data_IF_056787633689
#
_entry.id   IF_056787633689
#
_cell.length_a   1.000
_cell.length_b   1.000
_cell.length_c   1.000
_cell.angle_alpha   90.00
_cell.angle_beta   90.00
_cell.angle_gamma   90.00
#
_symmetry.space_group_name_H-M   'P 1'
#
loop_
_entity.id
_entity.type
_entity.pdbx_description
1 polymer ?
#
# COMPACT_ATOMS: atom_id res chain seq x y z
N UNK A 1 43.64 -12.77 -16.81
CA UNK A 1 43.57 -11.94 -15.61
C UNK A 1 43.32 -10.78 -15.58
N UNK A 2 41.79 -10.51 -14.60
CA UNK A 2 40.85 -10.89 -14.29
C UNK A 2 39.56 -10.19 -14.79
N UNK A 3 38.91 -10.88 -15.04
CA UNK A 3 37.28 -11.04 -15.49
C UNK A 3 36.52 -10.89 -14.22
N UNK A 4 36.77 -10.25 -13.52
CA UNK A 4 35.74 -9.69 -12.23
C UNK A 4 35.44 -8.04 -11.93
N UNK A 5 34.65 -7.66 -12.94
CA UNK A 5 33.98 -6.03 -12.63
C UNK A 5 33.14 -5.47 -13.17
N UNK A 6 32.07 -6.55 -14.10
CA UNK A 6 31.10 -5.83 -14.65
C UNK A 6 29.65 -7.02 -14.49
N UNK A 7 29.13 -6.79 -12.85
CA UNK A 7 28.11 -7.60 -12.50
C UNK A 7 26.96 -6.67 -12.28
N UNK A 8 26.95 -5.01 -13.04
CA UNK A 8 25.81 -4.18 -12.86
C UNK A 8 24.46 -5.02 -13.22
N UNK A 9 23.42 -5.49 -12.34
CA UNK A 9 22.18 -6.27 -12.86
C UNK A 9 21.24 -5.26 -13.08
N UNK A 10 21.35 -5.30 -14.62
CA UNK A 10 19.99 -4.10 -14.76
C UNK A 10 18.41 -4.77 -14.11
N UNK A 11 17.50 -3.68 -14.21
CA UNK A 11 16.48 -3.61 -13.38
C UNK A 11 15.36 -4.95 -14.35
N UNK A 12 15.59 -4.78 -15.48
CA UNK A 12 14.72 -6.16 -16.10
C UNK A 12 15.51 -8.08 -15.52
N UNK A 13 17.26 -7.77 -15.54
CA UNK A 13 17.71 -9.11 -14.57
C UNK A 13 17.00 -8.88 -13.31
N UNK A 14 16.99 -8.07 -12.71
CA UNK A 14 16.47 -8.03 -11.36
C UNK A 14 14.69 -8.48 -11.14
N UNK A 15 14.31 -8.19 -11.89
CA UNK A 15 12.84 -8.50 -12.09
C UNK A 15 12.52 -9.83 -12.53
N UNK A 16 13.52 -10.03 -13.50
CA UNK A 16 13.33 -11.91 -14.29
C UNK A 16 13.93 -12.64 -12.48
N UNK A 17 14.99 -12.00 -12.28
CA UNK A 17 15.33 -12.77 -11.33
C UNK A 17 14.79 -12.91 -9.85
N UNK A 18 14.04 -11.54 -9.68
CA UNK A 18 12.70 -11.63 -9.17
C UNK A 18 11.88 -12.32 -9.11
N UNK A 19 11.21 -12.80 -10.38
CA UNK A 19 10.09 -13.42 -10.37
C UNK A 19 10.68 -15.13 -10.71
N UNK A 20 11.88 -15.33 -10.99
CA UNK A 20 12.37 -16.77 -10.48
C UNK A 20 12.71 -16.73 -8.96
N UNK A 21 13.04 -16.20 -8.43
CA UNK A 21 13.57 -16.27 -6.84
C UNK A 21 11.69 -16.49 -5.74
N UNK A 22 11.31 -15.49 -6.81
CA UNK A 22 9.62 -15.77 -6.15
C UNK A 22 9.33 -16.82 -6.05
N UNK A 23 8.97 -17.41 -7.71
CA UNK A 23 8.45 -18.74 -7.95
C UNK A 23 8.98 -19.78 -7.08
N UNK A 24 10.34 -19.73 -6.73
CA UNK A 24 11.00 -20.67 -6.42
C UNK A 24 10.53 -20.85 -4.28
N UNK A 25 10.86 -19.86 -4.39
CA UNK A 25 10.16 -19.11 -3.10
C UNK A 25 8.57 -20.24 -2.61
N UNK A 26 7.83 -19.55 -3.68
CA UNK A 26 6.85 -20.58 -3.48
C UNK A 26 6.33 -22.42 -3.69
N UNK A 27 7.31 -22.41 -4.25
CA UNK A 27 7.21 -23.80 -4.31
C UNK A 27 7.51 -24.25 -3.29
N UNK A 28 8.68 -23.82 -2.88
CA UNK A 28 9.14 -24.65 -2.02
C UNK A 28 8.64 -24.13 -0.37
N UNK A 29 7.49 -22.79 -0.33
CA UNK A 29 6.21 -23.23 1.23
C UNK A 29 5.60 -24.17 0.78
N UNK A 30 5.11 -24.52 -0.48
CA UNK A 30 4.24 -25.31 -0.95
C UNK A 30 4.43 -26.72 -0.66
N UNK A 31 5.89 -27.21 -0.97
CA UNK A 31 6.48 -28.38 -0.16
C UNK A 31 6.27 -28.59 1.26
N UNK A 32 7.08 -27.48 1.77
CA UNK A 32 7.03 -27.39 3.19
C UNK A 32 5.33 -27.71 3.60
N UNK A 33 4.59 -26.68 3.28
CA UNK A 33 2.74 -26.91 3.44
C UNK A 33 2.95 -28.38 3.62
N UNK A 34 2.94 -29.16 2.35
CA UNK A 34 2.54 -30.64 2.06
C UNK A 34 3.40 -31.40 3.25
N UNK A 35 4.49 -31.08 3.15
CA UNK A 35 5.33 -31.69 4.54
C UNK A 35 4.62 -31.52 5.95
N UNK A 36 4.59 -30.59 6.32
CA UNK A 36 3.90 -30.10 7.34
C UNK A 36 2.21 -31.04 7.96
N UNK A 37 1.33 -31.03 6.77
CA UNK A 37 0.06 -31.88 6.66
C UNK A 37 0.63 -32.94 6.48
N UNK A 38 1.34 -34.01 6.02
CA UNK A 38 2.10 -35.22 6.18
C UNK A 38 2.77 -35.35 7.87
N UNK A 39 3.08 -34.56 8.07
CA UNK A 39 3.12 -34.87 9.69
C UNK A 39 2.09 -34.59 10.44
N UNK A 40 1.10 -33.80 10.27
CA UNK A 40 -0.14 -33.63 11.13
C UNK A 40 -1.14 -34.84 10.95
N UNK A 41 -1.28 -35.51 9.62
CA UNK A 41 -1.56 -36.49 9.58
C UNK A 41 -1.21 -37.97 9.86
N UNK A 42 -0.06 -37.84 10.52
CA UNK A 42 0.51 -38.92 11.06
C UNK A 42 -0.49 -39.23 12.52
N UNK A 43 -0.81 -40.85 12.32
CA UNK A 43 -1.04 -40.56 14.19
C UNK A 43 -0.27 -40.37 15.34
N UNK A 44 -0.70 -40.04 16.20
CA UNK A 44 0.22 -39.71 17.19
C UNK A 44 0.94 -41.23 17.27
N UNK A 45 2.22 -41.18 17.57
CA UNK A 45 3.04 -41.99 18.12
C UNK A 45 2.91 -42.38 19.75
N UNK A 46 2.61 -43.68 20.00
CA UNK A 46 2.29 -44.05 21.56
C UNK A 46 3.22 -43.26 22.15
N UNK A 47 3.30 -42.56 23.10
CA UNK A 47 3.60 -42.10 23.93
C UNK A 47 4.52 -42.92 24.83
N UNK A 48 5.89 -42.84 25.27
CA UNK A 48 6.44 -43.66 25.94
C UNK A 48 6.01 -43.50 27.67
N UNK A 49 5.15 -44.25 28.44
CA UNK A 49 4.62 -44.43 29.62
C UNK A 49 6.23 -44.14 30.64
N UNK A 50 6.64 -42.55 31.14
CA UNK A 50 7.10 -42.41 32.51
C UNK A 50 8.50 -41.50 32.28
N UNK A 51 8.36 -40.50 32.91
CA UNK A 51 9.29 -39.79 33.87
C UNK A 51 10.50 -39.35 33.42
N UNK A 52 10.31 -38.28 34.15
CA UNK A 52 11.60 -37.30 35.02
C UNK A 52 12.53 -36.24 34.17
N UNK A 53 12.65 -35.13 33.98
CA UNK A 53 13.41 -33.92 34.18
C UNK A 53 14.80 -34.41 33.47
N UNK A 54 15.22 -34.07 32.69
CA UNK A 54 16.29 -33.55 32.39
C UNK A 54 16.57 -32.95 31.29
N UNK A 55 16.84 -31.34 31.76
CA UNK A 55 16.92 -30.29 30.60
C UNK A 55 18.37 -30.64 30.08
N UNK A 56 18.53 -32.20 29.45
CA UNK A 56 20.22 -31.62 28.61
C UNK A 56 20.12 -31.46 27.23
N UNK A 57 20.39 -29.76 27.28
CA UNK A 57 20.87 -28.74 25.84
C UNK A 57 21.63 -30.15 24.91
N UNK A 58 20.81 -30.16 23.76
CA UNK A 58 21.71 -30.58 22.87
C UNK A 58 22.56 -29.34 22.08
N UNK A 59 23.67 -29.78 22.37
CA UNK A 59 25.14 -28.92 22.14
C UNK A 59 25.82 -29.24 20.93
N UNK A 60 24.68 -28.79 20.17
CA UNK A 60 25.08 -28.82 18.42
C UNK A 60 25.90 -27.43 18.57
N UNK A 61 27.27 -27.75 18.43
CA UNK A 61 28.52 -27.00 18.03
C UNK A 61 28.72 -27.08 16.34
N UNK A 62 27.78 -25.84 16.25
CA UNK A 62 27.56 -25.20 14.53
C UNK A 62 26.88 -24.08 14.52
N UNK A 63 27.80 -23.05 14.41
CA UNK A 63 27.67 -21.60 14.33
C UNK A 63 26.32 -21.38 14.12
N UNK A 64 25.26 -20.79 15.34
CA UNK A 64 23.62 -20.88 15.77
C UNK A 64 23.24 -20.11 14.71
N UNK A 65 22.89 -20.23 13.16
CA UNK A 65 22.06 -19.66 12.77
C UNK A 65 20.73 -19.71 13.06
N UNK A 66 20.30 -18.49 13.72
CA UNK A 66 19.18 -18.14 13.67
C UNK A 66 18.01 -18.73 12.88
N UNK A 67 17.28 -19.77 13.96
CA UNK A 67 16.06 -20.19 12.63
C UNK A 67 15.10 -18.78 12.03
N UNK A 68 15.38 -19.10 10.80
CA UNK A 68 14.18 -18.47 10.02
C UNK A 68 12.81 -18.67 10.13
N UNK A 69 11.96 -18.05 10.28
CA UNK A 69 10.90 -18.64 11.37
C UNK A 69 9.87 -18.45 9.52
N UNK A 70 9.36 -19.59 9.04
CA UNK A 70 8.85 -20.06 7.94
C UNK A 70 7.67 -18.88 7.89
N UNK A 71 6.89 -18.43 8.96
CA UNK A 71 5.90 -17.79 8.54
C UNK A 71 6.30 -15.91 8.04
N UNK A 72 7.50 -15.78 8.69
CA UNK A 72 8.50 -14.41 8.43
C UNK A 72 8.50 -14.74 6.08
N UNK A 73 8.86 -15.72 5.93
CA UNK A 73 9.55 -16.16 4.81
C UNK A 73 8.34 -16.12 3.66
N UNK A 74 7.12 -16.71 4.51
CA UNK A 74 5.89 -16.64 3.91
C UNK A 74 5.47 -15.63 3.62
N UNK A 75 5.40 -14.35 4.28
CA UNK A 75 5.11 -13.39 4.20
C UNK A 75 5.78 -12.38 2.81
N UNK A 76 7.39 -12.77 3.23
CA UNK A 76 7.95 -12.18 2.06
C UNK A 76 7.52 -12.83 0.47
N UNK A 77 7.23 -13.56 0.63
CA UNK A 77 7.51 -14.16 -0.34
C UNK A 77 5.79 -14.10 -1.41
N UNK A 78 4.83 -14.14 0.11
CA UNK A 78 3.33 -14.15 -0.99
C UNK A 78 3.41 -12.39 -1.17
N UNK A 79 4.24 -11.41 -0.67
CA UNK A 79 4.19 -9.88 -0.49
C UNK A 79 4.76 -9.79 -2.13
N UNK A 80 6.16 -10.26 -2.35
CA UNK A 80 6.85 -10.35 -3.83
C UNK A 80 6.07 -10.74 -4.79
N UNK A 81 5.20 -11.78 -4.45
CA UNK A 81 4.08 -12.03 -5.57
C UNK A 81 2.99 -11.22 -5.91
N UNK A 82 2.53 -11.20 -5.02
CA UNK A 82 1.36 -9.93 -5.28
C UNK A 82 1.97 -8.75 -5.77
N UNK A 83 2.96 -7.81 -5.73
CA UNK A 83 3.29 -7.04 -6.37
C UNK A 83 3.62 -7.68 -8.13
N UNK A 84 4.38 -8.59 -8.07
CA UNK A 84 4.89 -9.57 -9.43
C UNK A 84 3.57 -9.36 -10.23
N UNK A 85 2.54 -10.43 -9.61
CA UNK A 85 1.40 -10.52 -9.89
C UNK A 85 0.41 -8.89 -10.58
N UNK A 86 0.55 -8.10 -9.99
CA UNK A 86 0.24 -6.67 -10.14
C UNK A 86 0.82 -6.06 -11.20
N UNK A 87 2.08 -6.35 -11.61
CA UNK A 87 2.97 -5.69 -12.60
C UNK A 87 2.62 -6.33 -13.98
N UNK A 88 2.41 -7.62 -13.61
CA UNK A 88 2.59 -8.97 -15.16
C UNK A 88 0.88 -8.84 -15.77
N UNK A 89 -0.17 -8.30 -15.01
CA UNK A 89 -1.72 -9.08 -15.61
C UNK A 89 -2.12 -7.61 -14.91
N UNK A 90 -1.40 -6.38 -14.13
CA UNK A 90 -2.59 -5.60 -13.48
C UNK A 90 -3.46 -6.08 -12.60
N UNK A 91 -4.55 -5.55 -12.32
CA UNK A 91 -6.11 -6.01 -11.69
C UNK A 91 -6.65 -7.12 -12.76
N UNK A 92 -6.56 -7.84 -13.27
CA UNK A 92 -7.41 -8.07 -14.70
C UNK A 92 -7.54 -9.87 -15.13
N UNK A 93 -6.96 -10.21 -13.86
CA UNK A 93 -6.70 -11.93 -14.19
C UNK A 93 -6.76 -12.74 -12.96
N UNK A 94 -6.93 -12.45 -12.12
CA UNK A 94 -7.19 -13.67 -10.90
C UNK A 94 -7.71 -14.15 -9.90
N UNK A 95 -8.78 -14.70 -9.82
CA UNK A 95 -9.63 -15.36 -8.69
C UNK A 95 -8.74 -16.59 -8.36
N UNK A 96 -7.95 -16.18 -7.43
CA UNK A 96 -7.30 -18.01 -7.38
C UNK A 96 -7.32 -18.03 -6.13
N UNK A 97 -7.10 -18.97 -5.38
CA UNK A 97 -7.26 -19.43 -3.75
C UNK A 97 -6.19 -18.84 -2.99
N UNK A 98 -6.06 -17.60 -2.64
CA UNK A 98 -5.49 -16.91 -1.66
C UNK A 98 -5.68 -17.27 -0.31
N UNK A 99 -6.04 -18.87 -0.11
CA UNK A 99 -6.13 -19.68 1.24
C UNK A 99 -4.64 -19.60 2.10
N UNK A 100 -3.47 -18.81 1.31
CA UNK A 100 -2.16 -19.27 2.15
C UNK A 100 -1.89 -17.61 2.25
N UNK A 101 -2.87 -16.88 3.00
CA UNK A 101 -2.19 -15.67 3.73
C UNK A 101 -2.07 -15.78 4.76
N UNK A 102 -0.69 -15.46 4.95
CA UNK A 102 0.07 -15.38 6.35
C UNK A 102 -0.56 -14.19 7.45
N UNK A 103 0.24 -14.92 8.42
CA UNK A 103 -0.28 -13.76 9.34
C UNK A 103 0.01 -12.14 9.60
N UNK A 104 1.00 -11.91 8.67
CA UNK A 104 1.76 -10.30 8.63
C UNK A 104 0.50 -9.93 7.45
N UNK A 105 -0.74 -10.57 6.80
CA UNK A 105 -1.35 -9.82 6.11
C UNK A 105 -2.84 -9.88 6.57
N UNK A 106 -2.48 -10.78 7.68
CA UNK A 106 -4.02 -10.92 8.68
C UNK A 106 -3.99 -10.17 9.78
N UNK A 107 -2.53 -9.37 10.54
CA UNK A 107 -2.31 -8.66 12.05
C UNK A 107 -3.98 -7.59 11.81
N UNK A 108 -3.99 -6.88 11.02
CA UNK A 108 -5.60 -5.92 10.84
C UNK A 108 -6.66 -6.86 11.39
N UNK A 109 -6.78 -8.49 11.40
CA UNK A 109 -7.85 -8.84 11.39
C UNK A 109 -7.84 -8.74 13.21
N UNK A 110 -6.34 -8.73 13.71
CA UNK A 110 -6.93 -8.71 14.99
C UNK A 110 -5.52 -7.46 16.20
N UNK A 111 -5.81 -6.54 15.40
CA UNK A 111 -5.44 -5.15 15.79
C UNK A 111 -6.15 -4.98 16.89
N UNK A 112 -5.45 -4.54 18.13
CA UNK A 112 -6.05 -3.91 18.87
C UNK A 112 -5.21 -2.85 19.53
N UNK A 113 -5.66 -1.92 20.38
CA UNK A 113 -5.08 -0.68 20.37
C UNK A 113 -4.51 -0.93 22.07
N UNK A 114 -3.05 0.16 21.98
CA UNK A 114 -2.70 -0.09 23.56
C UNK A 114 -3.94 0.70 24.47
N UNK A 115 -4.55 1.23 23.90
CA UNK A 115 -6.12 2.09 24.93
C UNK A 115 -7.01 1.46 24.29
N UNK A 116 -8.11 1.61 25.24
CA UNK A 116 -9.53 1.40 24.95
C UNK A 116 -9.91 3.05 24.20
N UNK A 117 -11.17 3.56 23.58
CA UNK A 117 -11.46 4.69 23.53
C UNK A 117 -11.89 5.47 24.19
N UNK A 118 -12.56 4.88 25.59
CA UNK A 118 -12.60 5.78 26.74
C UNK A 118 -11.14 6.43 28.23
N UNK A 119 -10.58 5.33 27.96
CA UNK A 119 -9.09 5.62 28.40
C UNK A 119 -7.97 6.83 27.65
N UNK A 120 -8.24 6.60 26.28
CA UNK A 120 -7.56 7.91 25.64
C UNK A 120 -9.04 9.11 25.78
N UNK A 121 -10.25 8.83 25.82
CA UNK A 121 -11.28 10.14 25.86
C UNK A 121 -10.66 11.08 27.74
N UNK A 122 -10.22 9.89 28.35
CA UNK A 122 -9.86 9.99 29.87
C UNK A 122 -8.50 10.85 29.79
N UNK A 123 -7.50 10.41 29.34
CA UNK A 123 -6.64 10.90 28.90
C UNK A 123 -6.35 12.60 27.92
N UNK A 124 -6.82 12.47 27.02
CA UNK A 124 -7.06 14.07 26.47
C UNK A 124 -7.19 15.04 27.50
N UNK A 125 -8.21 14.38 28.18
CA UNK A 125 -8.83 15.27 29.33
C UNK A 125 -8.19 15.44 30.49
N UNK A 126 -6.94 14.91 30.97
CA UNK A 126 -6.26 15.32 32.13
C UNK A 126 -5.09 15.63 31.55
N UNK A 127 -4.90 16.72 32.46
CA UNK A 127 -3.60 17.88 32.29
C UNK A 127 -2.35 17.75 32.87
N UNK A 128 -2.21 16.41 33.01
CA UNK A 128 -0.86 15.93 33.52
C UNK A 128 0.22 16.07 32.32
N UNK A 129 1.53 15.44 32.66
CA UNK A 129 2.67 15.18 32.16
C UNK A 129 2.02 13.86 31.24
N UNK A 130 2.78 14.05 29.77
CA UNK A 130 2.66 12.47 29.57
C UNK A 130 3.71 11.70 29.09
N UNK A 131 4.31 11.06 30.15
CA UNK A 131 5.67 9.91 30.02
C UNK A 131 5.25 9.27 28.96
N UNK A 132 6.58 8.76 27.72
CA UNK A 132 6.52 8.05 26.98
C UNK A 132 5.51 6.61 26.94
N UNK A 133 3.84 6.06 27.40
CA UNK A 133 3.55 5.20 27.70
C UNK A 133 2.77 4.52 26.93
N UNK A 134 2.35 5.20 25.83
CA UNK A 134 1.94 4.37 25.02
C UNK A 134 2.43 4.31 23.65
N UNK A 135 3.24 5.10 22.65
CA UNK A 135 3.80 5.25 22.03
C UNK A 135 5.63 4.60 21.99
N UNK A 136 5.23 4.09 22.75
CA UNK A 136 6.55 3.04 22.36
C UNK A 136 7.09 1.98 21.50
N UNK A 137 8.31 1.92 20.92
CA UNK A 137 8.61 1.15 19.99
C UNK A 137 8.25 0.00 19.62
N UNK A 138 7.51 -0.38 20.68
CA UNK A 138 6.31 -1.84 20.35
C UNK A 138 5.69 -1.62 19.54
N UNK A 139 4.69 -0.41 20.49
CA UNK A 139 3.48 -0.22 19.91
C UNK A 139 3.20 0.08 18.66
N UNK A 140 4.38 1.74 18.40
CA UNK A 140 4.20 1.72 17.22
C UNK A 140 4.44 0.73 16.03
N UNK A 141 5.90 -0.21 16.08
CA UNK A 141 5.69 -1.23 15.38
C UNK A 141 4.76 -2.34 15.21
N UNK A 142 3.82 -2.92 16.12
CA UNK A 142 2.49 -3.80 15.56
C UNK A 142 1.67 -2.70 14.89
N UNK A 143 1.37 -1.08 15.51
CA UNK A 143 0.40 -0.34 14.36
C UNK A 143 0.91 -0.35 13.22
N UNK A 144 2.13 -0.32 13.10
CA UNK A 144 2.89 0.15 11.53
C UNK A 144 2.33 -1.33 10.46
N UNK A 145 2.87 -2.45 11.62
CA UNK A 145 2.43 -3.97 11.13
C UNK A 145 1.09 -3.67 10.47
N UNK A 146 0.01 -3.93 11.65
CA UNK A 146 -1.46 -3.47 11.15
C UNK A 146 -1.91 -2.57 10.23
N UNK A 147 -1.32 -1.49 10.20
CA UNK A 147 -1.76 -0.64 9.37
C UNK A 147 -1.29 -1.11 7.33
N UNK A 148 -0.14 -1.53 7.81
CA UNK A 148 0.40 -1.74 6.38
C UNK A 148 -0.76 -3.24 6.06
N UNK A 149 -0.59 -3.84 6.49
CA UNK A 149 -1.57 -5.12 6.34
C UNK A 149 -3.19 -4.80 6.08
N UNK A 150 -3.69 -3.56 6.63
CA UNK A 150 -4.94 -3.35 6.72
C UNK A 150 -4.89 -2.67 4.97
N UNK A 151 -3.88 -2.04 4.87
CA UNK A 151 -3.84 -1.54 3.18
C UNK A 151 -3.81 -2.65 2.34
N UNK A 152 -3.07 -3.65 2.48
CA UNK A 152 -3.01 -4.84 1.65
C UNK A 152 -3.67 -5.56 1.41
N UNK A 153 -4.85 -5.66 2.66
CA UNK A 153 -6.09 -6.31 2.60
C UNK A 153 -7.20 -5.89 2.17
N UNK A 154 -7.08 -4.38 2.33
CA UNK A 154 -8.21 -3.57 1.34
C UNK A 154 -8.28 -3.82 -0.34
N UNK A 155 -6.95 -3.80 -0.58
CA UNK A 155 -6.20 -3.59 -2.30
C UNK A 155 -6.68 -5.19 -2.77
N UNK A 156 -6.36 -6.06 -1.76
CA UNK A 156 -6.64 -7.83 -2.09
C UNK A 156 -8.47 -7.78 -2.16
N UNK A 157 -9.29 -7.22 -1.36
CA UNK A 157 -10.45 -7.31 -1.32
C UNK A 157 -11.03 -6.37 -2.39
N UNK A 158 -10.60 -5.63 -2.94
CA UNK A 158 -10.66 -4.65 -4.17
C UNK A 158 -10.63 -5.78 -5.44
N UNK A 159 -9.58 -6.42 -5.34
CA UNK A 159 -9.41 -7.16 -6.38
C UNK A 159 -10.56 -8.44 -6.35
N UNK A 160 -10.47 -8.97 -5.38
CA UNK A 160 -11.36 -9.78 -5.33
C UNK A 160 -12.99 -9.50 -5.51
N UNK A 161 -13.23 -8.39 -5.60
CA UNK A 161 -14.59 -7.67 -5.77
C UNK A 161 -15.01 -6.71 -6.71
N UNK A 162 -14.07 -6.95 -7.59
CA UNK A 162 -14.01 -6.37 -9.06
C UNK A 162 -14.71 -6.41 -9.79
N UNK A 163 -15.78 -7.51 -9.92
CA UNK A 163 -16.89 -7.17 -10.97
C UNK A 163 -18.12 -6.73 -10.01
N UNK A 164 -18.08 -6.25 -8.64
CA UNK A 164 -19.28 -5.49 -7.90
C UNK A 164 -19.09 -3.92 -8.21
N UNK A 165 -17.36 -3.70 -7.90
CA UNK A 165 -16.96 -2.01 -8.11
C UNK A 165 -17.33 -1.72 -9.62
N UNK A 166 -17.17 -2.82 -10.54
CA UNK A 166 -17.81 -2.72 -12.21
C UNK A 166 -18.86 -2.40 -12.29
N UNK A 167 -19.43 -3.32 -11.63
CA UNK A 167 -21.71 -3.05 -11.91
C UNK A 167 -22.01 -1.81 -10.86
N UNK A 168 -21.25 -1.49 -10.15
CA UNK A 168 -21.23 0.04 -8.89
C UNK A 168 -20.94 1.31 -10.06
N UNK A 169 -19.78 0.90 -10.85
CA UNK A 169 -19.40 2.01 -11.58
C UNK A 169 -20.20 2.07 -12.83
N UNK A 170 -20.80 1.15 -13.07
CA UNK A 170 -21.77 0.81 -14.79
C UNK A 170 -23.31 1.55 -13.96
N UNK A 171 -23.20 1.90 -13.12
CA UNK A 171 -24.92 2.76 -12.51
C UNK A 171 -25.83 1.23 -11.78
N UNK A 172 -25.11 0.15 -12.15
CA UNK A 172 -26.52 -1.23 -11.31
C UNK A 172 -26.15 -0.77 -10.33
N UNK A 173 -27.40 -0.91 -9.18
CA UNK A 173 -27.72 -1.65 -8.23
C UNK A 173 -27.34 -1.38 -7.09
N UNK A 174 -28.31 -0.77 -5.85
CA UNK A 174 -28.16 -1.04 -4.37
C UNK A 174 -27.47 -1.87 -3.78
N UNK A 175 -28.11 -3.09 -4.60
CA UNK A 175 -27.02 -4.40 -3.93
C UNK A 175 -25.98 -4.51 -4.03
N UNK A 176 -25.23 -3.67 -5.07
CA UNK A 176 -23.69 -3.73 -4.99
C UNK A 176 -23.05 -3.18 -3.55
N UNK A 177 -23.59 -1.98 -3.66
CA UNK A 177 -23.39 -1.37 -2.32
C UNK A 177 -23.33 -2.22 -0.89
N UNK A 178 -24.78 -2.45 -1.09
CA UNK A 178 -24.79 -3.59 0.16
C UNK A 178 -23.89 -4.60 0.43
N UNK A 179 -23.81 -5.17 -0.59
CA UNK A 179 -22.22 -6.39 -0.55
C UNK A 179 -20.65 -5.85 -0.52
N UNK A 180 -20.67 -4.74 -1.13
CA UNK A 180 -19.45 -3.78 -0.60
C UNK A 180 -19.24 -3.49 0.63
N UNK A 181 -20.24 -3.09 1.35
CA UNK A 181 -20.39 -2.70 2.71
C UNK A 181 -20.15 -3.87 3.63
N UNK A 182 -20.89 -4.67 3.30
CA UNK A 182 -20.58 -5.93 4.24
C UNK A 182 -19.14 -6.23 3.98
N UNK A 183 -18.62 -6.43 3.13
CA UNK A 183 -17.29 -6.97 3.04
C UNK A 183 -16.14 -6.11 3.31
N UNK A 184 -16.48 -4.46 4.20
CA UNK A 184 -15.56 -3.38 4.53
C UNK A 184 -15.82 -3.48 5.89
N UNK A 185 -16.86 -3.89 6.25
CA UNK A 185 -17.19 -3.96 7.88
C UNK A 185 -16.07 -4.25 8.80
N UNK A 186 -15.37 -5.50 8.64
CA UNK A 186 -14.12 -5.91 9.01
C UNK A 186 -12.43 -4.64 9.05
N UNK A 187 -12.70 -4.70 7.66
CA UNK A 187 -11.67 -3.32 7.58
C UNK A 187 -11.71 -1.93 8.31
N UNK A 188 -12.99 -1.45 8.42
CA UNK A 188 -13.74 -0.48 9.04
C UNK A 188 -13.80 -0.64 10.26
N UNK A 189 -13.66 -1.44 11.23
CA UNK A 189 -13.20 -1.90 12.58
C UNK A 189 -12.11 -2.38 12.72
N UNK A 190 -11.10 -2.39 11.83
CA UNK A 190 -9.75 -2.29 12.20
C UNK A 190 -9.18 -0.80 12.31
N UNK A 191 -9.41 -0.32 11.30
CA UNK A 191 -9.05 1.56 10.99
C UNK A 191 -10.03 2.13 11.93
N UNK A 192 -10.91 2.17 12.68
CA UNK A 192 -11.22 2.24 14.22
C UNK A 192 -10.44 1.79 14.68
N UNK A 193 -10.01 1.06 15.43
CA UNK A 193 -8.87 0.35 16.27
C UNK A 193 -7.40 1.16 16.01
N UNK A 194 -7.00 1.53 14.43
CA UNK A 194 -5.88 2.11 14.45
C UNK A 194 -6.11 3.45 15.18
N UNK A 195 -7.42 4.45 14.67
CA UNK A 195 -7.43 5.42 14.65
C UNK A 195 -7.73 5.69 16.66
N UNK A 196 -8.10 4.87 16.77
CA UNK A 196 -7.75 4.99 19.02
C UNK A 196 -6.37 4.98 18.88
N UNK A 197 -5.32 4.16 18.28
CA UNK A 197 -4.45 3.66 18.67
C UNK A 197 -3.59 5.38 17.87
N UNK A 198 -4.14 5.79 17.08
CA UNK A 198 -3.30 7.49 16.69
C UNK A 198 -3.80 8.72 17.42
N UNK A 199 -4.65 8.77 18.16
CA UNK A 199 -5.26 9.87 18.94
C UNK A 199 -3.91 9.11 20.32
N UNK A 200 -4.18 8.18 21.36
CA UNK A 200 -3.08 7.97 22.17
C UNK A 200 -1.58 8.08 21.78
N UNK A 201 -1.19 8.24 20.52
CA UNK A 201 0.38 8.57 20.26
C UNK A 201 0.05 9.77 20.10
N UNK A 202 -0.84 10.50 19.53
CA UNK A 202 -0.18 12.13 19.31
C UNK A 202 -0.35 12.43 20.45
N UNK A 203 -1.10 12.07 21.80
CA UNK A 203 -1.06 12.37 22.77
C UNK A 203 0.67 12.49 23.41
N UNK A 204 1.44 11.84 23.16
CA UNK A 204 2.74 11.87 23.33
C UNK A 204 4.39 12.40 22.48
N UNK A 205 3.26 12.67 21.59
CA UNK A 205 3.94 12.47 20.44
C UNK A 205 4.16 14.10 19.69
N UNK A 206 2.71 14.82 19.50
CA UNK A 206 2.33 16.56 19.36
C UNK A 206 2.63 16.69 20.95
N UNK A 207 3.76 17.81 21.29
CA UNK A 207 4.08 18.13 22.08
C UNK A 207 2.57 19.66 22.27
N UNK A 208 1.89 19.63 23.52
CA UNK A 208 1.47 20.87 23.83
C UNK A 208 2.40 22.48 23.94
N UNK A 209 2.19 23.09 23.39
CA UNK A 209 3.03 24.12 23.77
C UNK A 209 3.49 24.77 25.07
N UNK A 210 2.66 24.53 25.87
CA UNK A 210 3.15 24.52 27.08
C UNK A 210 4.33 24.01 28.43
N UNK A 211 4.37 22.55 27.35
CA UNK A 211 5.42 22.31 28.27
C UNK A 211 6.81 22.05 27.20
N UNK A 212 7.52 22.58 28.06
CA UNK A 212 8.96 22.53 27.36
C UNK A 212 9.75 21.03 28.60
N UNK A 213 9.51 20.14 28.09
CA UNK A 213 10.29 18.98 29.06
C UNK A 213 11.15 18.57 27.50
N UNK A 214 12.85 18.50 28.15
CA UNK A 214 13.78 18.79 27.44
C UNK A 214 14.41 17.07 27.09
N UNK A 215 13.54 16.13 26.79
CA UNK A 215 13.87 15.10 26.07
C UNK A 215 12.95 14.96 25.00
N UNK A 216 14.67 15.47 23.71
CA UNK A 216 14.11 15.19 21.93
C UNK A 216 13.71 13.19 22.03
N UNK A 217 12.45 13.38 21.30
CA UNK A 217 12.26 12.10 21.15
C UNK A 217 12.94 11.53 20.37
N UNK A 218 12.89 9.80 20.11
CA UNK A 218 14.46 9.64 19.51
C UNK A 218 13.52 9.82 17.55
N UNK A 219 14.54 10.18 17.13
CA UNK A 219 14.38 10.20 15.56
C UNK A 219 13.48 9.09 14.84
N UNK A 220 14.31 7.66 15.60
CA UNK A 220 13.55 6.63 14.94
C UNK A 220 12.23 6.82 14.95
N UNK A 221 11.59 7.04 16.54
CA UNK A 221 10.37 6.75 16.94
C UNK A 221 9.37 8.14 16.48
N UNK A 222 10.10 8.87 16.22
CA UNK A 222 9.32 10.11 15.28
C UNK A 222 8.86 9.52 13.64
N UNK A 223 9.46 9.12 13.16
CA UNK A 223 9.70 8.46 11.58
C UNK A 223 8.69 7.15 12.09
N UNK A 224 9.04 6.37 12.43
CA UNK A 224 7.89 5.44 13.10
C UNK A 224 6.53 5.60 13.40
N UNK A 225 6.49 7.01 13.61
CA UNK A 225 4.91 7.36 14.16
C UNK A 225 4.06 7.90 13.16
N UNK A 226 5.38 9.12 12.35
CA UNK A 226 4.90 10.03 10.70
C UNK A 226 4.67 8.67 9.89
N UNK A 227 5.09 7.37 9.92
CA UNK A 227 4.79 6.61 8.54
C UNK A 227 3.75 5.80 9.34
N UNK A 228 3.15 5.77 10.69
CA UNK A 228 1.86 5.17 10.88
C UNK A 228 0.50 6.32 10.36
N UNK A 229 0.92 7.42 10.83
CA UNK A 229 -0.09 8.69 10.63
C UNK A 229 -0.22 8.83 8.97
N UNK A 230 0.84 8.15 8.11
CA UNK A 230 0.89 8.45 6.97
C UNK A 230 -0.13 7.30 6.31
N UNK A 231 -0.24 6.08 6.38
CA UNK A 231 -0.75 5.01 6.22
C UNK A 231 -1.72 4.69 7.14
N UNK A 232 -2.13 4.91 7.76
CA UNK A 232 -3.58 5.64 8.26
C UNK A 232 -4.30 6.96 7.43
N UNK A 233 -3.85 7.82 7.17
CA UNK A 233 -4.12 8.75 6.24
C UNK A 233 -4.70 8.02 4.97
N UNK A 234 -3.91 7.48 4.17
CA UNK A 234 -4.18 6.79 2.95
C UNK A 234 -5.25 6.11 2.85
N UNK A 235 -5.70 5.33 4.19
CA UNK A 235 -6.36 4.47 3.96
C UNK A 235 -7.52 4.66 3.90
N UNK A 236 -7.81 5.85 4.33
CA UNK A 236 -9.32 6.50 5.10
C UNK A 236 -10.11 6.65 4.12
N UNK A 237 -9.54 7.45 2.54
CA UNK A 237 -10.16 7.43 0.87
C UNK A 237 -10.78 5.96 0.65
N UNK A 238 -10.26 4.97 1.26
CA UNK A 238 -10.60 3.46 0.32
C UNK A 238 -11.78 3.07 1.26
N UNK A 239 -11.71 3.63 2.72
CA UNK A 239 -13.18 3.07 3.33
C UNK A 239 -14.42 3.97 3.67
N UNK A 240 -14.25 5.34 3.27
CA UNK A 240 -15.35 6.38 3.17
C UNK A 240 -16.55 6.01 2.28
N UNK A 241 -17.17 4.64 1.73
CA UNK A 241 -17.97 4.18 1.14
C UNK A 241 -19.11 4.58 2.08
N UNK A 242 -19.92 5.19 2.64
CA UNK A 242 -20.55 5.74 3.45
C UNK A 242 -21.85 6.39 2.28
N UNK A 243 -23.36 6.26 2.60
CA UNK A 243 -24.19 7.18 2.40
C UNK A 243 -24.67 7.32 0.83
N UNK A 244 -25.45 6.14 0.37
CA UNK A 244 -26.17 6.12 -1.05
C UNK A 244 -25.78 6.80 -1.63
N UNK A 245 -24.24 7.32 -2.51
CA UNK A 245 -23.87 7.91 -3.32
C UNK A 245 -22.50 6.60 -3.55
N UNK A 246 -22.19 5.82 -4.42
CA UNK A 246 -21.41 5.49 -4.89
C UNK A 246 -20.29 6.04 -5.59
N UNK A 247 -19.71 7.86 -4.64
CA UNK A 247 -18.45 7.72 -5.26
C UNK A 247 -19.35 9.67 -5.52
N UNK A 248 -20.38 9.86 -4.57
CA UNK A 248 -20.43 11.17 -4.55
C UNK A 248 -19.43 12.36 -3.98
N UNK A 249 -18.31 12.35 -4.82
CA UNK A 249 -18.14 13.64 -4.58
C UNK A 249 -17.72 13.81 -2.57
N UNK A 250 -16.55 13.09 -1.88
CA UNK A 250 -16.47 13.52 -1.17
C UNK A 250 -15.90 15.22 -1.34
N UNK A 251 -16.51 15.85 -0.68
CA UNK A 251 -16.19 17.63 -1.79
C UNK A 251 -14.68 17.59 -2.06
N UNK A 252 -14.38 17.76 -3.03
CA UNK A 252 -12.91 17.65 -4.33
C UNK A 252 -11.67 18.36 -3.11
N UNK A 253 -12.32 19.43 -2.46
CA UNK A 253 -11.67 20.15 -1.26
C UNK A 253 -11.48 19.26 -0.20
N UNK A 254 -12.04 18.18 0.15
CA UNK A 254 -11.84 17.48 1.66
C UNK A 254 -10.74 16.61 1.01
N UNK A 255 -10.82 16.14 -0.61
CA UNK A 255 -10.06 14.89 -0.69
C UNK A 255 -8.89 15.41 -0.65
N UNK A 256 -8.88 16.61 -1.73
CA UNK A 256 -7.40 17.71 -2.01
C UNK A 256 -6.60 18.23 -0.73
N UNK A 257 -7.39 18.25 0.50
CA UNK A 257 -6.57 18.65 1.50
C UNK A 257 -6.19 17.28 2.03
N UNK A 258 -6.82 16.06 2.20
CA UNK A 258 -6.18 14.72 2.80
C UNK A 258 -5.00 14.37 1.80
N UNK A 259 -4.90 14.47 0.56
CA UNK A 259 -3.90 14.07 -0.07
C UNK A 259 -2.15 15.23 0.21
N UNK A 260 -2.93 16.46 0.36
CA UNK A 260 -1.87 17.40 0.72
C UNK A 260 -0.89 16.96 1.89
N UNK A 261 -2.20 16.74 3.31
CA UNK A 261 -1.39 16.11 4.70
C UNK A 261 -0.84 15.32 3.81
N UNK A 262 -0.84 13.88 3.43
CA UNK A 262 -0.48 12.69 2.81
C UNK A 262 1.10 13.08 3.05
N UNK A 263 1.38 14.31 1.53
CA UNK A 263 2.14 14.44 0.72
C UNK A 263 3.40 15.31 1.71
N UNK A 264 2.46 16.11 2.96
CA UNK A 264 3.18 16.43 3.56
C UNK A 264 4.11 15.63 4.75
N UNK A 265 3.17 14.14 5.23
CA UNK A 265 3.81 13.64 6.01
C UNK A 265 4.77 12.49 5.23
N UNK A 266 4.23 12.32 4.00
CA UNK A 266 5.64 11.81 3.47
C UNK A 266 6.71 12.51 3.02
N UNK A 267 7.19 14.10 2.77
CA UNK A 267 7.91 14.67 2.72
C UNK A 267 8.99 14.64 3.76
N UNK A 268 7.94 14.71 4.70
CA UNK A 268 8.38 14.72 6.48
C UNK A 268 9.74 13.65 6.23
N UNK A 269 8.96 12.51 5.98
CA UNK A 269 9.62 11.21 6.98
C UNK A 269 10.91 10.90 5.65
N UNK A 270 10.62 11.69 4.55
CA UNK A 270 11.89 11.48 3.67
C UNK A 270 13.09 12.04 3.92
N UNK A 271 12.76 13.51 4.30
CA UNK A 271 13.87 14.30 5.00
C UNK A 271 14.29 14.05 6.05
N UNK A 272 13.71 13.05 6.98
CA UNK A 272 14.36 12.41 8.30
C UNK A 272 14.97 11.28 8.21
N UNK A 273 14.97 10.66 6.83
CA UNK A 273 16.06 9.74 6.39
C UNK A 273 17.53 9.65 5.84
N UNK A 274 18.35 9.35 6.97
CA UNK A 274 19.80 8.75 6.26
C UNK A 274 19.81 7.79 5.03
N UNK A 275 19.74 7.90 4.19
CA UNK A 275 19.54 6.23 3.26
C UNK A 275 20.71 5.43 3.58
N UNK A 276 21.36 5.74 4.22
CA UNK A 276 22.74 4.48 5.01
C UNK A 276 22.22 3.67 6.30
N UNK A 277 21.31 4.23 6.75
CA UNK A 277 21.06 4.14 8.23
C UNK A 277 19.42 3.14 8.83
N UNK A 278 19.91 1.91 7.88
CA UNK A 278 18.60 0.89 8.00
C UNK A 278 18.19 1.33 9.51
N UNK A 279 16.96 1.70 9.47
CA UNK A 279 16.13 1.82 10.79
C UNK A 279 15.67 0.67 11.72
N UNK A 280 16.59 0.70 12.96
CA UNK A 280 15.93 -0.67 14.09
C UNK A 280 14.49 -0.82 13.72
N UNK A 281 13.61 -0.43 13.29
CA UNK A 281 12.19 -0.56 13.38
C UNK A 281 11.60 -0.54 12.31
N UNK A 282 11.59 -1.29 11.74
CA UNK A 282 11.17 -2.15 10.38
C UNK A 282 9.67 -1.10 9.81
N UNK A 283 9.71 -0.13 8.85
CA UNK A 283 8.59 0.55 8.91
C UNK A 283 8.05 0.54 7.14
N UNK A 284 7.26 0.62 7.20
CA UNK A 284 6.10 0.42 5.71
C UNK A 284 6.75 1.49 5.00
N UNK A 285 6.82 1.24 3.47
CA UNK A 285 7.66 2.62 2.71
C UNK A 285 6.86 3.62 2.27
N UNK A 286 7.17 4.56 2.11
CA UNK A 286 6.50 6.21 1.82
C UNK A 286 6.22 6.10 0.41
N UNK A 287 6.54 4.57 -1.02
CA UNK A 287 6.80 4.41 -2.24
C UNK A 287 5.17 4.55 -2.47
N UNK A 288 4.14 3.47 -1.42
CA UNK A 288 3.09 3.32 -2.27
C UNK A 288 1.63 4.23 -1.63
N UNK A 289 2.12 5.55 -0.29
CA UNK A 289 1.10 6.35 -0.57
C UNK A 289 1.52 7.01 -1.61
N UNK A 290 2.68 7.43 -1.39
CA UNK A 290 3.01 8.49 -2.87
C UNK A 290 2.01 7.98 -4.32
N UNK A 291 2.57 6.70 -4.72
CA UNK A 291 2.45 6.28 -5.70
C UNK A 291 0.87 6.19 -5.37
N UNK A 292 -0.37 6.15 -4.33
CA UNK A 292 -1.53 6.35 -4.83
C UNK A 292 -1.79 7.54 -4.85
N UNK A 293 -1.29 8.09 -3.75
CA UNK A 293 -1.52 9.97 -4.52
C UNK A 293 -1.68 10.15 -6.32
N UNK A 294 -0.32 9.74 -6.39
CA UNK A 294 0.17 10.11 -7.78
C UNK A 294 -1.15 9.47 -8.48
N UNK A 295 -1.93 8.26 -8.56
CA UNK A 295 -2.83 7.85 -9.18
C UNK A 295 -4.41 8.56 -8.91
N UNK A 296 -4.25 9.52 -7.73
CA UNK A 296 -5.73 9.06 -6.99
C UNK A 296 -6.55 10.10 -8.00
N UNK A 297 -6.65 10.37 -9.45
CA UNK A 297 -7.19 11.50 -10.13
C UNK A 297 -7.32 12.90 -9.74
N UNK A 298 -7.64 13.46 -8.61
CA UNK A 298 -7.44 13.97 -8.40
C UNK A 298 -6.46 14.94 -7.05
N UNK A 299 -6.24 15.98 -6.59
CA UNK A 299 -6.07 17.13 -7.17
C UNK A 299 -4.56 17.14 -8.21
N UNK A 300 -4.61 17.51 -9.56
CA UNK A 300 -3.21 17.35 -10.88
C UNK A 300 -2.50 17.92 -9.99
N UNK A 301 -2.46 18.85 -9.15
CA UNK A 301 -1.09 19.53 -8.16
C UNK A 301 -0.25 18.92 -7.04
N UNK A 302 -1.63 17.73 -6.45
CA UNK A 302 -1.12 16.96 -5.79
C UNK A 302 -0.29 15.56 -6.65
N UNK A 303 -0.64 15.07 -7.29
CA UNK A 303 -0.70 14.25 -8.43
C UNK A 303 1.51 14.41 -8.97
N UNK A 304 1.03 15.94 -9.33
CA UNK A 304 2.54 16.23 -9.72
C UNK A 304 3.65 16.11 -8.31
N UNK A 305 3.36 16.52 -7.45
CA UNK A 305 3.70 16.64 -6.52
C UNK A 305 4.39 15.54 -5.75
N UNK A 306 3.59 14.29 -5.90
CA UNK A 306 3.70 12.85 -5.51
C UNK A 306 4.96 12.36 -6.19
N UNK A 307 4.64 12.35 -7.79
CA UNK A 307 5.81 12.38 -8.91
C UNK A 307 7.03 12.81 -8.63
N UNK A 308 7.13 14.13 -8.37
CA UNK A 308 8.35 14.90 -8.12
C UNK A 308 8.46 14.49 -7.01
N UNK A 309 7.97 13.75 -5.78
CA UNK A 309 8.91 13.36 -4.58
C UNK A 309 9.25 12.34 -4.61
N UNK A 310 8.75 10.93 -5.76
CA UNK A 310 9.02 9.85 -5.97
C UNK A 310 10.21 10.03 -6.79
N UNK A 311 10.42 11.19 -7.66
CA UNK A 311 11.72 11.49 -8.61
C UNK A 311 13.27 11.67 -7.31
N UNK A 312 12.51 12.68 -6.87
CA UNK A 312 13.41 13.12 -5.73
C UNK A 312 14.42 12.00 -4.66
N UNK A 313 13.82 11.20 -4.34
CA UNK A 313 13.92 10.63 -3.68
C UNK A 313 14.31 9.11 -3.96
N UNK A 314 14.91 8.53 -4.78
CA UNK A 314 15.06 7.89 -5.97
C UNK A 314 15.64 6.73 -4.60
N UNK A 315 14.59 5.36 -4.40
CA UNK A 315 14.74 4.24 -3.79
C UNK A 315 14.12 3.19 -4.40
N UNK A 316 14.67 1.87 -4.14
CA UNK A 316 13.95 0.64 -4.91
C UNK A 316 13.42 -0.08 -3.51
N UNK A 317 12.00 -0.14 -3.09
CA UNK A 317 11.48 -0.81 -2.28
C UNK A 317 10.57 -2.27 -2.77
N UNK A 318 11.32 -3.39 -2.34
CA UNK A 318 11.08 -5.09 -2.78
C UNK A 318 11.13 -4.63 -4.59
N UNK A 319 9.82 -5.16 -5.30
CA UNK A 319 9.74 -4.61 -6.78
C UNK A 319 9.31 -3.25 -7.00
N UNK A 320 9.53 -2.44 -6.13
CA UNK A 320 8.68 -0.77 -6.55
C UNK A 320 9.96 -0.74 -7.01
N UNK A 321 10.38 0.43 -7.91
CA UNK A 321 11.51 1.39 -7.93
C UNK A 321 10.61 2.81 -8.59
N UNK A 322 11.54 4.06 -7.35
CA UNK A 322 10.31 5.17 -7.20
C UNK A 322 10.35 6.08 -8.26
N UNK A 323 11.70 5.71 -9.41
CA UNK A 323 12.07 6.45 -10.38
C UNK A 323 10.88 5.60 -11.69
N UNK A 324 10.75 4.70 -11.78
CA UNK A 324 9.68 3.34 -12.80
C UNK A 324 8.56 4.29 -12.29
N UNK A 325 7.79 4.37 -10.89
CA UNK A 325 6.51 4.37 -10.51
C UNK A 325 6.22 6.24 -10.89
N UNK A 326 7.11 6.97 -10.85
CA UNK A 326 6.95 8.26 -11.33
C UNK A 326 6.69 8.57 -12.71
N UNK A 327 7.09 7.61 -13.95
CA UNK A 327 7.47 8.07 -15.21
C UNK A 327 6.02 6.61 -15.18
N UNK A 328 5.81 6.00 -14.61
CA UNK A 328 4.57 5.15 -14.88
C UNK A 328 3.09 6.60 -14.45
N UNK A 329 3.64 7.26 -13.10
CA UNK A 329 1.88 8.07 -13.10
C UNK A 329 1.84 9.03 -14.31
N UNK A 330 3.07 9.84 -14.54
CA UNK A 330 3.15 10.71 -15.90
C UNK A 330 2.21 9.87 -17.13
N UNK A 331 2.67 8.80 -17.58
CA UNK A 331 2.14 8.11 -18.51
C UNK A 331 0.97 8.35 -18.28
N UNK A 332 -0.04 7.68 -16.99
CA UNK A 332 -1.30 7.82 -16.83
C UNK A 332 -2.09 8.72 -17.04
N UNK A 333 -1.27 9.93 -16.36
CA UNK A 333 -1.77 11.65 -16.48
C UNK A 333 -1.85 11.92 -17.63
N UNK A 334 -0.89 11.55 -18.64
CA UNK A 334 -0.66 11.66 -19.45
C UNK A 334 -2.07 11.36 -20.82
N UNK A 335 -2.23 10.07 -20.53
CA UNK A 335 -3.26 9.38 -20.91
C UNK A 335 -4.59 9.96 -20.69
N UNK A 336 -5.16 10.23 -19.36
CA UNK A 336 -6.32 10.62 -18.44
C UNK A 336 -6.36 12.27 -19.73
N UNK A 337 -5.26 13.39 -19.56
CA UNK A 337 -5.48 14.45 -20.30
C UNK A 337 -5.78 14.41 -21.98
N UNK A 338 -5.22 12.99 -22.48
CA UNK A 338 -5.32 12.82 -23.88
C UNK A 338 -6.91 12.60 -23.98
N UNK A 339 -7.78 11.88 -23.27
CA UNK A 339 -9.12 11.34 -23.08
C UNK A 339 -9.76 12.55 -22.94
N UNK A 340 -9.49 13.47 -22.12
CA UNK A 340 -10.11 14.73 -21.86
C UNK A 340 -10.44 15.36 -23.45
N UNK A 341 -8.88 15.90 -24.07
CA UNK A 341 -8.91 16.38 -25.03
C UNK A 341 -9.67 15.54 -26.26
N UNK A 342 -10.04 14.32 -26.42
CA UNK A 342 -10.75 13.47 -27.41
C UNK A 342 -12.16 14.02 -27.04
N UNK A 343 -12.92 14.09 -26.03
CA UNK A 343 -13.74 14.85 -25.74
C UNK A 343 -14.46 15.96 -26.10
N UNK A 344 -13.37 16.32 -25.48
CA UNK A 344 -13.37 17.71 -26.24
C UNK A 344 -14.04 18.54 -27.51
N UNK A 345 -13.57 17.68 -28.34
CA UNK A 345 -13.48 17.72 -29.55
C UNK A 345 -14.67 17.06 -30.14
N UNK A 346 -14.52 15.85 -29.64
CA UNK A 346 -16.32 15.22 -29.98
C UNK A 346 -17.13 15.99 -29.69
N UNK A 347 -16.88 17.08 -28.60
CA UNK A 347 -18.58 17.74 -28.33
C UNK A 347 -18.43 19.24 -28.75
N UNK A 348 -17.08 19.71 -29.13
CA UNK A 348 -17.03 21.32 -30.39
C UNK A 348 -17.48 20.47 -31.79
N UNK A 349 -17.77 19.43 -31.99
CA UNK A 349 -18.17 18.75 -33.62
C UNK A 349 -19.52 19.40 -33.31
N UNK A 350 -20.38 19.28 -33.01
CA UNK A 350 -21.60 19.52 -32.92
C UNK A 350 -23.00 21.27 -32.73
N UNK A 351 -21.55 21.77 -32.36
CA UNK A 351 -22.28 22.94 -32.28
C UNK A 351 -21.20 24.49 -32.57
N UNK A 352 -21.49 25.22 -33.87
CA UNK A 352 -21.21 26.23 -34.18
C UNK A 352 -21.31 27.25 -32.94
N UNK A 353 -20.49 27.32 -31.95
CA UNK A 353 -20.34 28.51 -31.40
C UNK A 353 -18.58 28.93 -31.19
N UNK A 354 -18.19 29.68 -31.84
CA UNK A 354 -16.72 30.18 -31.71
C UNK A 354 -16.77 31.69 -30.55
N UNK A 355 -16.62 30.89 -29.05
CA UNK A 355 -15.60 31.62 -28.05
C UNK A 355 -16.36 30.79 -27.55
N UNK A 356 -14.56 29.85 -26.77
CA UNK A 356 -13.87 29.55 -25.64
C UNK A 356 -13.09 30.22 -25.65
N UNK A 357 -13.18 31.08 -25.26
CA UNK A 357 -11.69 32.03 -24.16
C UNK A 357 -10.70 30.80 -23.82
N UNK A 358 -9.49 30.90 -23.78
CA UNK A 358 -8.53 30.48 -22.92
C UNK A 358 -8.91 30.83 -21.71
N UNK A 359 -9.70 30.01 -21.57
CA UNK A 359 -9.75 30.81 -19.46
C UNK A 359 -8.47 29.94 -19.10
N UNK A 360 -7.97 30.20 -18.55
CA UNK A 360 -6.77 29.34 -17.38
C UNK A 360 -7.93 29.32 -16.35
N UNK A 361 -8.44 28.02 -16.60
CA UNK A 361 -8.95 27.16 -15.34
C UNK A 361 -7.93 26.92 -14.64
N UNK A 362 -7.16 26.84 -13.48
CA UNK A 362 -6.04 26.16 -13.38
C UNK A 362 -6.35 24.24 -13.48
N UNK A 363 -5.78 24.05 -13.78
CA UNK A 363 -5.42 22.25 -14.25
C UNK A 363 -5.96 21.58 -12.97
N UNK A 364 -6.09 21.89 -11.86
CA UNK A 364 -6.60 21.40 -10.29
C UNK A 364 -8.33 20.97 -10.51
N UNK A 365 -8.67 22.41 -11.40
CA UNK A 365 -10.52 22.24 -11.72
C UNK A 365 -10.67 21.18 -12.95
N UNK A 366 -9.72 20.43 -13.56
CA UNK A 366 -9.95 19.77 -14.80
C UNK A 366 -10.03 18.10 -14.41
N UNK A 367 -11.97 17.96 -14.42
CA UNK A 367 -12.07 16.92 -13.53
C UNK A 367 -12.37 15.81 -14.67
N UNK A 368 -10.96 14.59 -14.87
CA UNK A 368 -11.17 13.40 -14.94
C UNK A 368 -12.30 12.40 -14.50
N UNK A 369 -13.50 12.31 -15.57
CA UNK A 369 -14.84 11.39 -15.27
C UNK A 369 -14.30 9.94 -14.82
N UNK A 370 -14.92 9.24 -14.19
CA UNK A 370 -14.54 8.10 -13.30
C UNK A 370 -14.39 6.83 -14.23
N UNK A 371 -15.05 6.85 -15.44
CA UNK A 371 -15.06 5.94 -16.31
C UNK A 371 -13.58 6.33 -17.24
N UNK A 372 -13.31 7.35 -17.52
CA UNK A 372 -11.84 7.70 -17.99
C UNK A 372 -11.00 7.41 -17.58
N UNK A 373 -10.68 7.62 -15.99
CA UNK A 373 -9.86 7.17 -14.89
C UNK A 373 -9.18 5.83 -15.26
N UNK A 374 -7.80 5.85 -15.01
CA UNK A 374 -7.20 4.66 -14.59
C UNK A 374 -7.95 3.42 -14.36
N UNK A 375 -7.91 2.01 -14.72
CA UNK A 375 -8.63 1.18 -14.00
C UNK A 375 -6.99 0.40 -13.79
N UNK A 376 -6.02 -0.30 -14.55
CA UNK A 376 -4.96 -1.11 -14.32
C UNK A 376 -4.15 -0.86 -15.40
N UNK A 377 -3.11 -1.38 -15.31
CA UNK A 377 -1.65 -1.00 -15.74
C UNK A 377 -1.04 -2.79 -16.23
N UNK A 378 -0.67 -3.00 -17.32
CA UNK A 378 0.64 -4.23 -17.81
C UNK A 378 1.92 -3.76 -17.94
N UNK A 379 2.80 -4.16 -17.27
CA UNK A 379 3.92 -3.84 -17.45
C UNK A 379 4.88 -4.73 -18.20
N UNK A 380 5.59 -4.63 -19.47
CA UNK A 380 6.51 -5.76 -19.59
C UNK A 380 8.01 -4.59 -19.55
N UNK A 381 9.08 -4.75 -19.07
CA UNK A 381 10.03 -4.35 -19.13
C UNK A 381 10.66 -4.61 -20.35
N UNK A 382 11.66 -3.76 -20.93
CA UNK A 382 12.17 -4.27 -22.25
C UNK A 382 13.61 -3.75 -21.65
N UNK A 383 14.31 -3.12 -21.04
CA UNK A 383 15.47 -3.24 -20.66
C UNK A 383 15.62 -3.13 -19.29
N UNK A 384 16.74 -2.32 -18.34
CA UNK A 384 16.48 -2.02 -17.05
C UNK A 384 15.83 -0.71 -17.18
N UNK A 385 16.18 0.54 -18.01
CA UNK A 385 15.48 1.82 -17.97
C UNK A 385 13.90 1.70 -18.65
N UNK A 386 13.38 0.84 -19.51
CA UNK A 386 12.48 0.53 -20.61
C UNK A 386 11.50 -0.47 -19.85
N UNK A 387 10.27 0.02 -20.72
CA UNK A 387 9.09 -0.49 -20.00
C UNK A 387 8.03 -0.47 -21.33
N UNK A 388 7.16 -1.18 -21.87
CA UNK A 388 5.71 -0.83 -22.45
C UNK A 388 5.04 -1.67 -21.53
N UNK A 389 4.27 -0.62 -21.97
CA UNK A 389 3.08 -0.72 -20.57
C UNK A 389 1.85 -0.35 -21.38
N UNK A 390 0.73 -1.14 -20.48
CA UNK A 390 -0.33 -1.21 -21.55
C UNK A 390 -1.44 -0.78 -20.60
N UNK A 391 -2.05 0.73 -20.71
CA UNK A 391 -2.82 1.37 -19.78
C UNK A 391 -4.46 0.96 -20.08
N UNK A 392 -5.28 1.14 -19.34
CA UNK A 392 -6.94 0.77 -19.19
C UNK A 392 -7.42 1.74 -18.14
N UNK A 393 -8.48 2.35 -19.02
CA UNK A 393 -9.59 2.64 -18.43
C UNK A 393 -10.60 1.86 -17.77
N UNK A 394 -11.03 2.32 -16.97
CA UNK A 394 -12.71 1.90 -16.28
C UNK A 394 -13.09 1.52 -17.78
N UNK A 395 -13.74 2.58 -18.66
CA UNK A 395 -14.58 2.80 -19.96
C UNK A 395 -13.69 1.50 -20.49
N UNK A 396 -12.91 1.20 -20.88
CA UNK A 396 -11.77 0.47 -21.67
C UNK A 396 -12.43 -1.00 -21.28
N UNK A 397 -11.85 -1.05 -20.16
CA UNK A 397 -12.33 -2.71 -19.31
C UNK A 397 -13.75 -2.91 -19.53
N UNK A 398 -14.32 -1.75 -19.38
CA UNK A 398 -16.37 -2.31 -19.60
C UNK A 398 -16.46 -2.95 -20.54
N UNK A 399 -16.04 -2.26 -21.29
CA UNK A 399 -16.17 -2.56 -23.24
C UNK A 399 -15.36 -3.60 -23.56
N UNK A 400 -14.36 -4.11 -23.13
CA UNK A 400 -13.64 -5.34 -23.70
C UNK A 400 -12.59 -5.07 -24.35
N UNK A 401 -12.27 -3.45 -24.16
CA UNK A 401 -11.28 -3.47 -25.27
C UNK A 401 -9.78 -3.47 -24.38
N UNK A 402 -8.41 -3.55 -25.36
CA UNK A 402 -7.07 -4.02 -24.71
C UNK A 402 -6.57 -2.94 -23.85
N UNK A 403 -7.22 -1.65 -23.95
CA UNK A 403 -6.60 -0.54 -23.49
C UNK A 403 -5.02 0.31 -25.15
N UNK A 404 -4.54 1.52 -24.08
CA UNK A 404 -3.47 2.03 -25.26
C UNK A 404 -1.86 1.49 -24.18
N UNK A 405 -1.72 1.28 -25.65
CA UNK A 405 -0.17 0.30 -25.55
C UNK A 405 0.79 1.94 -25.66
N UNK A 406 1.70 2.23 -24.35
CA UNK A 406 2.65 3.27 -24.69
C UNK A 406 4.20 2.84 -23.76
N UNK A 407 5.11 3.15 -24.66
CA UNK A 407 6.62 3.20 -24.14
C UNK A 407 7.24 3.95 -22.99
N UNK A 408 7.89 3.81 -21.83
CA UNK A 408 8.77 4.82 -21.47
C UNK A 408 10.01 4.65 -21.33
N UNK A 409 10.68 5.44 -20.87
CA UNK A 409 12.15 5.29 -20.49
C UNK A 409 12.34 5.84 -18.69
N UNK A 410 12.85 5.70 -17.52
CA UNK A 410 13.36 6.48 -16.60
C UNK A 410 14.89 6.58 -16.15
#
# INVERSE_FOLDING_TARGET
MQTLQYGMRSIQGLHEQSRVHVAAGRNLLRELDLEDAKRRARPPLPQPRHCGRSRQALTHNGSQAIPVSIGLLRVIVTNLDLHARALDDGPLTHVEDFAMISDLYNVWRYYEPPLSSDEVAAAESASGPCHHKYATSENLLVANRAVESLLNGIALAQLENVNEMTTLVANEGPQAIGILTRFQAPHKRCFTNLSIALRAFELEMDPKPTQASSSEVPQNLTKAFLTFKLYHSIIRPYLSYNSGTPWARLEDETMAASYKDILDLAERILQMGNPRAAPFTPMPSTTHPLFAVAHSGVPQSNRRRAIDLLRRYPRRDGLWDTMFAASLSDLIMAREREILAERRRESSTGGDDADAAEAEEGDDNELVELLDRHYGARVKFESERSARVTLCTWREWIAGQPGEICRFHW
#
